data_IF_488688870982
#
_entry.id   IF_488688870982
#
_cell.length_a   1.000
_cell.length_b   1.000
_cell.length_c   1.000
_cell.angle_alpha   90.00
_cell.angle_beta   90.00
_cell.angle_gamma   90.00
#
_symmetry.space_group_name_H-M   'P 1'
#
loop_
_entity.id
_entity.type
_entity.pdbx_description
1 polymer ?
#
# COMPACT_ATOMS: atom_id res chain seq x y z
N UNK A 1 -9.43 2.52 4.74
CA UNK A 1 -8.40 2.73 4.17
C UNK A 1 -7.75 3.42 5.61
N UNK A 2 -5.89 2.82 6.02
CA UNK A 2 -5.63 3.11 7.01
C UNK A 2 -3.76 3.52 6.50
N UNK A 3 -3.66 4.53 7.02
CA UNK A 3 -1.89 5.11 6.82
C UNK A 3 -1.66 5.87 8.11
N UNK A 4 -0.20 5.80 7.85
CA UNK A 4 0.59 6.38 9.12
C UNK A 4 1.74 6.02 9.37
N UNK A 5 2.48 6.56 10.23
CA UNK A 5 3.61 6.13 10.60
C UNK A 5 3.96 5.20 12.09
N UNK A 6 4.55 4.15 11.57
CA UNK A 6 5.25 3.15 12.53
C UNK A 6 6.45 3.15 13.26
N UNK A 7 6.57 3.52 14.51
CA UNK A 7 7.64 3.66 15.30
C UNK A 7 8.50 2.12 14.74
N UNK A 8 9.77 2.61 14.58
CA UNK A 8 10.38 0.71 14.60
C UNK A 8 11.43 0.89 15.55
N UNK A 9 12.36 2.02 15.83
CA UNK A 9 13.50 2.38 16.54
C UNK A 9 13.19 3.66 17.14
N UNK A 10 12.06 4.03 18.06
CA UNK A 10 11.57 4.61 19.10
C UNK A 10 13.07 5.14 19.73
N UNK A 11 13.62 4.87 20.01
CA UNK A 11 15.23 5.27 21.17
C UNK A 11 16.11 6.25 20.00
N UNK A 12 15.95 5.62 18.51
CA UNK A 12 16.93 6.23 17.32
C UNK A 12 15.95 7.04 16.20
N UNK A 13 14.57 7.39 16.90
CA UNK A 13 13.49 8.51 15.83
C UNK A 13 12.87 7.72 14.99
N UNK A 14 12.94 6.57 14.33
CA UNK A 14 13.08 5.75 13.09
C UNK A 14 11.77 5.29 12.91
N UNK A 15 11.00 5.56 11.95
CA UNK A 15 9.65 5.23 11.36
C UNK A 15 9.69 4.80 10.24
N UNK A 16 8.48 3.81 10.02
CA UNK A 16 8.25 3.35 8.90
C UNK A 16 6.79 3.95 8.54
N UNK A 17 6.60 4.59 7.19
CA UNK A 17 5.35 4.82 6.68
C UNK A 17 4.53 3.20 5.81
N UNK A 18 3.61 3.29 6.07
CA UNK A 18 2.81 2.42 5.62
C UNK A 18 1.36 3.10 4.81
N UNK A 19 0.61 1.96 4.00
CA UNK A 19 -0.69 2.26 3.38
C UNK A 19 -1.11 0.75 3.57
N UNK A 20 -2.68 0.52 4.33
CA UNK A 20 -3.43 -0.66 4.14
C UNK A 20 -4.92 -0.20 3.75
N UNK A 21 -4.85 -1.51 2.77
CA UNK A 21 -6.23 -1.65 2.39
C UNK A 21 -6.66 -2.34 2.65
N UNK A 22 -8.17 -2.48 3.25
CA UNK A 22 -8.88 -3.78 3.80
C UNK A 22 -9.67 -4.53 2.79
N UNK A 23 -9.58 -6.21 2.80
CA UNK A 23 -9.65 -6.95 1.48
C UNK A 23 -11.56 -6.43 1.09
N UNK A 24 -11.54 -6.09 -0.34
CA UNK A 24 -12.77 -6.29 -0.77
C UNK A 24 -13.03 -7.87 -1.16
N UNK A 25 -12.77 -8.62 -1.00
CA UNK A 25 -12.90 -10.09 -1.23
C UNK A 25 -12.54 -11.00 -0.01
N UNK A 26 -13.39 -11.04 1.42
CA UNK A 26 -13.55 -12.09 2.06
C UNK A 26 -13.41 -13.31 2.00
N UNK A 27 -12.73 -14.07 0.72
CA UNK A 27 -12.18 -15.14 1.08
C UNK A 27 -12.62 -15.93 2.27
N UNK A 28 -13.16 -17.69 2.89
CA UNK A 28 -13.28 -18.26 3.74
C UNK A 28 -11.85 -17.80 4.65
N UNK A 29 -10.88 -17.56 4.37
CA UNK A 29 -9.86 -17.32 5.05
C UNK A 29 -9.44 -16.13 5.08
N UNK A 30 -9.14 -15.00 5.64
CA UNK A 30 -8.63 -13.78 5.66
C UNK A 30 -7.18 -13.72 5.37
N UNK A 31 -6.70 -13.17 4.61
CA UNK A 31 -4.91 -12.68 4.36
C UNK A 31 -4.82 -11.51 4.39
N UNK A 32 -3.16 -11.06 5.29
CA UNK A 32 -2.67 -9.77 4.98
C UNK A 32 -1.49 -10.01 4.24
N UNK A 33 -1.43 -9.79 3.32
CA UNK A 33 -0.39 -9.16 2.42
C UNK A 33 0.25 -8.08 2.62
N UNK A 34 1.99 -8.32 2.73
CA UNK A 34 3.03 -7.21 2.57
C UNK A 34 3.51 -7.05 1.44
N UNK A 35 3.56 -5.86 0.54
CA UNK A 35 4.08 -5.67 -0.37
C UNK A 35 5.18 -4.72 -0.09
N UNK A 36 6.20 -4.62 -0.83
CA UNK A 36 7.82 -4.59 -0.92
C UNK A 36 7.98 -3.85 -2.22
N UNK A 37 8.33 -2.66 -2.73
CA UNK A 37 9.30 -2.56 -3.55
C UNK A 37 10.62 -2.50 -3.73
N UNK A 38 11.24 -2.53 -4.68
CA UNK A 38 12.63 -2.63 -4.66
C UNK A 38 13.49 -1.67 -4.44
N UNK A 39 14.78 -1.72 -5.59
CA UNK A 39 15.49 -1.05 -5.61
C UNK A 39 17.12 -1.09 -5.57
N UNK A 40 17.55 -1.07 -4.26
CA UNK A 40 17.27 -0.72 -3.16
C UNK A 40 16.71 0.84 -3.12
N UNK A 41 15.74 1.39 -1.97
CA UNK A 41 15.53 2.55 -1.82
C UNK A 41 14.31 3.72 -2.40
N UNK A 42 13.15 2.22 -3.16
CA UNK A 42 12.32 3.16 -3.85
C UNK A 42 11.13 2.81 -2.54
N UNK A 43 10.23 3.43 -2.80
CA UNK A 43 8.98 3.46 -1.82
C UNK A 43 7.90 2.54 -2.57
N UNK A 44 7.40 1.87 -1.36
CA UNK A 44 6.00 0.83 -1.77
C UNK A 44 5.21 1.37 -2.03
N UNK A 45 5.09 3.00 -2.02
CA UNK A 45 3.84 3.86 -2.83
C UNK A 45 3.94 3.69 -3.93
N UNK A 46 5.47 3.71 -4.77
CA UNK A 46 5.26 3.66 -6.73
C UNK A 46 3.94 1.95 -6.56
N UNK A 47 4.51 0.75 -5.50
CA UNK A 47 3.26 -0.27 -5.96
C UNK A 47 1.82 -0.20 -6.13
N UNK A 48 1.72 0.85 -4.46
CA UNK A 48 0.58 1.18 -3.90
C UNK A 48 -0.62 2.09 -4.71
N UNK A 49 -0.42 2.88 -6.06
CA UNK A 49 -0.35 3.72 -6.95
C UNK A 49 -0.15 3.60 -8.17
N UNK A 50 0.58 2.57 -9.20
CA UNK A 50 0.87 1.94 -10.18
C UNK A 50 0.90 0.55 -10.43
N UNK A 51 1.09 -0.51 -9.66
CA UNK A 51 0.97 -1.66 -9.35
C UNK A 51 -0.20 -2.42 -8.97
N UNK A 52 -0.37 -2.92 -7.53
CA UNK A 52 -1.44 -3.73 -6.79
C UNK A 52 -2.88 -3.23 -6.49
N UNK A 53 -2.44 -1.90 -5.83
CA UNK A 53 -3.11 -1.12 -5.04
C UNK A 53 -4.88 -0.97 -5.63
N UNK A 54 -5.88 -0.58 -4.96
CA UNK A 54 -7.02 -0.44 -5.07
C UNK A 54 -7.15 0.62 -6.12
N UNK A 55 -6.41 1.84 -6.25
CA UNK A 55 -6.51 3.22 -6.69
C UNK A 55 -5.09 3.05 -7.91
N UNK A 56 -5.26 3.96 -8.84
CA UNK A 56 -4.42 4.37 -9.85
C UNK A 56 -5.24 5.57 -10.02
N UNK A 57 -3.35 6.59 -10.58
CA UNK A 57 -3.87 7.68 -11.62
C UNK A 57 -4.53 7.47 -13.00
N UNK A 58 -5.64 7.96 -13.63
CA UNK A 58 -6.01 8.18 -14.47
C UNK A 58 -4.81 9.24 -15.46
N UNK A 59 -4.86 9.94 -14.53
CA UNK A 59 -4.20 11.49 -14.96
C UNK A 59 -3.88 12.40 -14.03
N UNK A 60 -3.43 13.05 -14.08
CA UNK A 60 -2.95 14.23 -12.86
C UNK A 60 -3.97 14.81 -11.85
N UNK A 61 -5.08 14.49 -12.05
CA UNK A 61 -6.12 15.03 -11.50
C UNK A 61 -7.51 13.61 -11.04
N UNK A 62 -7.34 12.68 -11.88
CA UNK A 62 -8.28 11.87 -11.62
C UNK A 62 -8.01 10.69 -11.37
N UNK A 63 -8.27 10.07 -10.12
CA UNK A 63 -7.70 8.21 -9.51
C UNK A 63 -9.41 7.55 -10.21
N UNK A 64 -8.91 6.81 -10.55
CA UNK A 64 -9.82 5.64 -10.72
C UNK A 64 -9.59 4.24 -9.61
N UNK A 65 -10.76 3.21 -9.83
CA UNK A 65 -10.43 1.81 -9.26
C UNK A 65 -9.67 0.89 -10.26
N UNK A 66 -9.00 0.04 -9.34
CA UNK A 66 -7.92 -1.13 -10.10
C UNK A 66 -8.85 -2.08 -10.46
N UNK A 67 -9.55 -2.38 -11.50
CA UNK A 67 -10.13 -3.59 -11.52
C UNK A 67 -9.50 -5.24 -10.96
N UNK A 68 -7.50 -4.92 -11.58
CA UNK A 68 -6.92 -6.17 -10.84
C UNK A 68 -6.35 -6.09 -9.53
N UNK A 69 -6.50 -5.29 -8.66
CA UNK A 69 -5.90 -4.79 -7.28
C UNK A 69 -6.42 -5.85 -6.41
N UNK A 70 -5.26 -5.95 -5.14
CA UNK A 70 -5.31 -7.44 -4.86
C UNK A 70 -5.31 -7.29 -3.22
N UNK A 71 -6.41 -6.06 -3.10
CA UNK A 71 -7.05 -6.24 -1.93
C UNK A 71 -8.73 -7.26 -1.72
#
# INVERSE_FOLDING_TARGET
MHAGYLPVDPEHHRTLFFRHFASKHTSDKPRTVIWLNGGPGASSLVGAWTEIAPFRFQDENTIIENNGSWH
#
